data_IF_138612723737
#
_entry.id   IF_138612723737
#
_cell.length_a   1.000
_cell.length_b   1.000
_cell.length_c   1.000
_cell.angle_alpha   90.00
_cell.angle_beta   90.00
_cell.angle_gamma   90.00
#
_symmetry.space_group_name_H-M   'P 1'
#
loop_
_entity.id
_entity.type
_entity.pdbx_description
1 polymer ?
#
# COMPACT_ATOMS: atom_id res chain seq x y z
N UNK A 1 -21.91 6.78 -5.34
CA UNK A 1 -20.87 7.20 -6.01
C UNK A 1 -19.74 7.75 -4.59
N UNK A 2 -20.58 8.81 -4.07
CA UNK A 2 -20.35 9.61 -2.77
C UNK A 2 -19.54 8.96 -1.82
N UNK A 3 -20.74 7.58 -1.34
CA UNK A 3 -20.22 7.03 -0.15
C UNK A 3 -18.82 5.89 -0.85
N UNK A 4 -18.93 5.70 -1.70
CA UNK A 4 -18.00 4.76 -2.29
C UNK A 4 -16.70 5.37 -2.32
N UNK A 5 -16.58 6.58 -2.40
CA UNK A 5 -15.22 8.14 -2.70
C UNK A 5 -14.71 8.10 -1.56
N UNK A 6 -16.17 8.16 -0.49
CA UNK A 6 -15.76 8.00 0.87
C UNK A 6 -14.89 6.91 1.77
N UNK A 7 -15.69 5.03 1.38
CA UNK A 7 -14.97 4.18 1.51
C UNK A 7 -13.28 3.90 1.09
N UNK A 8 -13.57 4.27 -0.12
CA UNK A 8 -11.82 4.60 -0.89
C UNK A 8 -11.07 5.48 0.05
N UNK A 9 -11.68 6.55 0.66
CA UNK A 9 -10.75 7.66 1.49
C UNK A 9 -10.37 7.26 2.53
N UNK A 10 -11.64 6.46 3.41
CA UNK A 10 -11.52 5.77 4.76
C UNK A 10 -10.85 4.79 5.10
N UNK A 11 -10.99 3.96 4.12
CA UNK A 11 -10.20 2.47 3.83
C UNK A 11 -8.56 3.07 3.70
N UNK A 12 -8.50 3.98 2.69
CA UNK A 12 -6.73 3.77 2.79
C UNK A 12 -6.50 4.66 3.79
N UNK A 13 -6.72 5.42 4.39
CA UNK A 13 -6.66 6.14 5.44
C UNK A 13 -6.33 5.23 6.58
N UNK A 14 -7.06 3.69 7.05
CA UNK A 14 -6.91 3.14 8.14
C UNK A 14 -5.35 2.36 7.01
N UNK A 15 -5.80 1.63 6.26
CA UNK A 15 -4.40 1.44 5.81
C UNK A 15 -3.28 2.05 5.73
N UNK A 16 -2.91 3.12 5.66
CA UNK A 16 -1.34 3.86 6.18
C UNK A 16 -1.47 3.87 7.45
N UNK A 17 -2.04 4.15 7.92
CA UNK A 17 -2.21 4.36 10.05
C UNK A 17 -2.24 3.01 9.97
N UNK A 18 -2.36 1.87 9.98
CA UNK A 18 -1.96 0.81 10.15
C UNK A 18 -0.66 0.22 9.73
N UNK A 19 -0.21 0.36 8.64
CA UNK A 19 0.59 -0.05 7.54
C UNK A 19 2.17 0.01 8.09
N UNK A 20 2.00 1.68 7.97
CA UNK A 20 2.79 2.21 8.05
C UNK A 20 3.25 2.44 9.44
N UNK A 21 1.97 2.39 10.15
CA UNK A 21 2.23 2.36 12.03
C UNK A 21 2.64 1.13 12.62
N UNK A 22 2.93 -0.17 11.16
CA UNK A 22 3.63 -1.03 12.23
C UNK A 22 5.31 -0.83 11.75
N UNK A 23 5.25 -0.49 10.69
CA UNK A 23 6.93 0.08 10.10
C UNK A 23 7.41 0.89 11.04
N UNK A 24 7.16 1.87 11.48
CA UNK A 24 6.94 3.24 12.14
C UNK A 24 7.26 2.29 14.11
N UNK A 25 6.61 1.25 14.09
CA UNK A 25 7.09 0.64 15.15
C UNK A 25 8.06 -0.11 15.60
N UNK A 26 8.58 -0.95 14.09
CA UNK A 26 9.60 -1.45 13.72
C UNK A 26 11.09 -1.28 13.93
N UNK A 27 10.70 0.26 13.22
CA UNK A 27 12.04 0.84 12.66
C UNK A 27 12.39 1.78 13.48
N UNK A 28 11.58 2.93 14.04
CA UNK A 28 11.68 4.22 14.63
C UNK A 28 12.77 3.79 15.95
N UNK A 29 13.56 4.64 16.51
CA UNK A 29 14.01 4.03 18.06
C UNK A 29 13.30 4.15 19.30
N UNK A 30 13.47 3.05 20.13
CA UNK A 30 12.96 3.79 21.35
C UNK A 30 11.28 3.06 21.31
N UNK A 31 11.01 2.83 20.33
CA UNK A 31 9.60 1.73 20.11
C UNK A 31 9.63 0.40 20.74
N UNK A 32 8.48 0.34 21.71
CA UNK A 32 8.11 -1.04 22.00
C UNK A 32 8.25 -2.01 20.96
N UNK A 33 7.64 -1.67 19.48
CA UNK A 33 8.61 -2.74 19.15
C UNK A 33 9.91 -3.04 17.94
N UNK A 34 10.36 -2.16 18.61
CA UNK A 34 12.22 -1.27 17.73
C UNK A 34 13.00 -3.30 17.40
N UNK A 35 12.92 -3.14 16.04
CA UNK A 35 13.91 -4.26 15.80
C UNK A 35 13.16 -5.63 15.81
N UNK A 36 11.71 -5.81 15.70
CA UNK A 36 11.03 -6.88 15.98
C UNK A 36 10.97 -7.74 14.85
N UNK A 37 11.74 -6.99 13.46
CA UNK A 37 12.14 -7.69 12.24
C UNK A 37 10.57 -7.52 10.55
N UNK A 38 11.19 -8.37 9.84
CA UNK A 38 10.48 -8.39 9.38
C UNK A 38 9.31 -9.26 8.79
N UNK A 39 8.77 -9.76 9.87
CA UNK A 39 7.78 -10.85 9.77
C UNK A 39 6.76 -9.80 10.24
N UNK A 40 6.72 -8.99 11.39
CA UNK A 40 6.32 -8.12 12.16
C UNK A 40 5.60 -7.36 11.29
N UNK A 41 6.49 -6.51 9.98
CA UNK A 41 6.14 -5.90 8.88
C UNK A 41 5.01 -6.60 7.96
N UNK A 42 5.41 -7.64 8.01
CA UNK A 42 4.48 -8.32 6.86
C UNK A 42 3.09 -8.57 7.06
N UNK A 43 3.22 -9.71 8.73
CA UNK A 43 1.74 -9.29 9.24
C UNK A 43 1.08 -8.54 9.65
N UNK A 44 1.57 -7.05 9.90
CA UNK A 44 1.10 -5.98 10.26
C UNK A 44 0.49 -5.53 8.81
N UNK A 45 0.91 -5.67 7.87
CA UNK A 45 0.48 -4.80 6.24
C UNK A 45 -0.94 -6.19 6.07
N UNK A 46 -0.46 -7.16 6.10
CA UNK A 46 -1.58 -7.79 5.99
C UNK A 46 -3.23 -7.96 6.61
N UNK A 47 -2.65 -7.62 8.00
CA UNK A 47 -3.96 -6.92 8.91
C UNK A 47 -4.34 -5.89 8.79
N UNK A 48 -3.55 -4.82 8.43
CA UNK A 48 -4.43 -3.21 8.22
C UNK A 48 -4.72 -3.57 6.74
N UNK A 49 -4.32 -4.43 5.95
CA UNK A 49 -5.40 -4.49 4.62
C UNK A 49 -6.49 -5.13 4.71
N UNK A 50 -6.90 -5.94 5.31
CA UNK A 50 -8.06 -6.73 6.30
C UNK A 50 -8.58 -5.40 7.09
N UNK A 51 -8.21 -5.02 7.92
CA UNK A 51 -9.25 -3.99 8.81
C UNK A 51 -9.49 -3.15 7.73
N UNK A 52 -8.88 -2.33 6.78
CA UNK A 52 -9.12 -1.13 5.91
C UNK A 52 -10.56 -1.67 5.33
N UNK A 53 -10.24 -2.99 4.44
CA UNK A 53 -11.52 -3.68 3.59
C UNK A 53 -12.44 -3.71 4.61
N UNK A 54 -12.52 -4.73 5.46
CA UNK A 54 -13.78 -4.80 6.40
C UNK A 54 -14.40 -3.59 6.55
N UNK A 55 -13.46 -2.87 7.23
CA UNK A 55 -14.53 -1.28 7.22
C UNK A 55 -15.15 -0.31 5.62
N UNK A 56 -14.10 -0.47 4.54
CA UNK A 56 -14.60 0.07 3.50
C UNK A 56 -15.36 -0.41 2.61
N UNK A 57 -14.95 -1.83 2.95
CA UNK A 57 -16.06 -2.47 2.37
C UNK A 57 -17.85 -2.91 2.43
N UNK A 58 -18.02 -2.09 3.47
CA UNK A 58 -19.23 -1.71 3.88
C UNK A 58 -20.20 -0.17 3.22
N UNK A 59 -19.01 0.22 2.64
CA UNK A 59 -19.23 1.44 2.05
C UNK A 59 -19.20 1.61 0.38
N UNK A 60 -18.35 0.88 -0.01
CA UNK A 60 -18.14 0.06 -1.48
C UNK A 60 -17.23 -0.63 -1.43
N UNK A 61 -16.51 -0.86 -2.77
CA UNK A 61 -15.82 -2.18 -3.66
C UNK A 61 -14.60 -2.40 -3.25
N UNK A 62 -14.04 -1.08 -2.37
CA UNK A 62 -12.38 -1.03 -1.23
C UNK A 62 -11.65 -1.25 -1.87
N UNK A 63 -11.09 -0.90 -2.80
CA UNK A 63 -10.06 -1.24 -3.97
C UNK A 63 -8.45 -0.70 -3.02
N UNK A 64 -8.65 0.81 -2.28
CA UNK A 64 -7.58 1.43 -1.72
C UNK A 64 -6.32 1.24 -2.21
N UNK A 65 -6.42 1.24 -3.86
CA UNK A 65 -5.38 0.89 -4.34
C UNK A 65 -5.45 1.52 -6.26
N UNK A 66 -4.99 2.58 -6.48
CA UNK A 66 -4.99 2.59 -7.69
C UNK A 66 -4.61 1.62 -8.66
N UNK A 67 -3.75 0.99 -8.69
CA UNK A 67 -3.07 -0.23 -9.45
C UNK A 67 -4.68 -1.20 -9.97
N UNK A 68 -5.07 -1.53 -8.52
CA UNK A 68 -6.06 -2.27 -8.79
C UNK A 68 -7.26 -1.99 -9.51
N UNK A 69 -7.78 -0.25 -9.01
CA UNK A 69 -8.78 0.55 -9.55
C UNK A 69 -8.48 0.85 -10.81
N UNK A 70 -7.63 0.57 -11.56
CA UNK A 70 -7.08 0.43 -13.10
C UNK A 70 -7.69 -0.77 -13.62
N UNK A 71 -7.19 -1.75 -12.88
CA UNK A 71 -7.35 -3.21 -13.25
C UNK A 71 -8.57 -3.56 -13.38
N UNK A 72 -9.73 -3.24 -11.98
CA UNK A 72 -10.85 -3.11 -12.11
C UNK A 72 -11.58 -2.52 -13.24
N UNK A 73 -11.28 -1.59 -13.59
CA UNK A 73 -11.79 -0.81 -14.79
C UNK A 73 -11.31 -1.21 -16.25
N UNK A 74 -10.59 -1.92 -16.41
CA UNK A 74 -10.06 -2.61 -17.77
C UNK A 74 -10.55 -4.31 -17.53
N UNK A 75 -11.27 -4.69 -16.75
CA UNK A 75 -11.57 -5.93 -16.35
C UNK A 75 -13.38 -5.71 -16.58
N UNK A 76 -13.67 -4.37 -17.09
CA UNK A 76 -15.27 -4.02 -16.74
C UNK A 76 -15.92 -3.77 -15.93
N UNK A 77 -15.27 -3.99 -14.46
CA UNK A 77 -16.49 -3.98 -12.87
C UNK A 77 -16.37 -2.63 -13.07
N UNK A 78 -15.67 -1.61 -13.05
CA UNK A 78 -15.65 -0.53 -12.73
C UNK A 78 -15.70 0.83 -14.12
N UNK A 79 -16.89 1.92 -14.19
CA UNK A 79 -17.00 2.79 -14.86
C UNK A 79 -15.56 3.66 -14.92
N UNK A 80 -14.78 3.77 -16.41
CA UNK A 80 -13.51 4.98 -16.19
C UNK A 80 -13.65 6.08 -15.36
N UNK A 81 -15.29 6.58 -15.58
CA UNK A 81 -15.34 7.80 -15.41
C UNK A 81 -15.62 7.82 -13.37
N UNK A 82 -15.57 6.40 -13.00
CA UNK A 82 -15.29 6.92 -11.32
C UNK A 82 -14.03 6.03 -11.13
N UNK A 83 -12.91 5.82 -12.34
CA UNK A 83 -11.23 5.78 -11.53
C UNK A 83 -10.48 6.81 -10.88
N UNK A 84 -10.85 8.61 -12.11
CA UNK A 84 -10.14 9.08 -10.97
C UNK A 84 -10.38 10.02 -9.85
N UNK A 85 -11.92 9.94 -9.53
CA UNK A 85 -12.24 10.03 -8.40
C UNK A 85 -12.05 9.19 -7.27
N UNK A 86 -12.07 7.54 -7.56
CA UNK A 86 -11.40 6.92 -6.50
C UNK A 86 -10.13 7.17 -6.56
N UNK A 87 -9.10 6.83 -7.27
CA UNK A 87 -7.44 7.84 -6.99
C UNK A 87 -7.64 8.09 -6.10
N UNK A 88 -7.82 10.24 -6.45
CA UNK A 88 -8.02 10.82 -5.32
C UNK A 88 -8.46 10.55 -4.09
N UNK A 89 -9.61 10.18 -3.94
CA UNK A 89 -9.50 9.89 -2.48
C UNK A 89 -8.68 8.98 -2.18
N UNK A 90 -8.24 8.03 -2.47
CA UNK A 90 -7.18 7.33 -2.26
C UNK A 90 -5.58 7.95 -2.00
N UNK A 91 -5.92 8.37 -2.48
CA UNK A 91 -4.08 9.69 -2.21
C UNK A 91 -4.74 10.32 -0.85
N UNK A 92 -6.02 10.92 -0.96
CA UNK A 92 -6.06 11.61 0.04
C UNK A 92 -6.56 11.06 1.71
N UNK A 93 -6.77 9.46 1.62
CA UNK A 93 -6.70 9.02 2.30
C UNK A 93 -5.18 8.68 2.78
N UNK A 94 -4.15 8.59 2.16
CA UNK A 94 -3.16 7.98 1.93
C UNK A 94 -2.35 9.11 3.09
N UNK A 95 -2.42 9.86 2.26
CA UNK A 95 -2.00 10.79 3.17
C UNK A 95 -2.36 11.55 4.66
N UNK A 96 -4.18 11.74 4.88
CA UNK A 96 -4.54 11.76 6.06
C UNK A 96 -3.84 10.20 7.27
N UNK A 97 -3.85 9.24 6.60
CA UNK A 97 -3.12 8.29 7.64
C UNK A 97 -1.42 8.12 7.82
N UNK A 98 -0.79 8.97 6.89
CA UNK A 98 0.77 8.95 7.06
C UNK A 98 0.31 9.94 8.00
N UNK A 99 -0.11 11.32 8.30
CA UNK A 99 -0.06 12.69 8.89
C UNK A 99 -0.59 12.23 10.44
N UNK A 100 -1.49 10.93 10.33
CA UNK A 100 -1.91 10.22 11.33
C UNK A 100 -0.58 9.76 12.76
N UNK A 101 0.08 8.84 11.20
CA UNK A 101 1.08 8.14 11.86
C UNK A 101 2.12 8.79 12.58
N UNK A 102 2.88 9.95 11.86
CA UNK A 102 3.69 10.59 12.50
C UNK A 102 3.22 11.55 13.20
N UNK A 103 1.34 11.91 13.73
CA UNK A 103 1.13 12.23 15.27
C UNK A 103 1.71 11.51 16.40
N UNK A 104 1.30 10.22 16.11
CA UNK A 104 1.23 8.84 16.65
C UNK A 104 2.87 8.52 17.04
N UNK A 105 3.81 9.03 16.52
CA UNK A 105 4.90 8.73 16.48
C UNK A 105 6.10 9.62 16.62
N UNK A 106 5.37 10.78 16.51
CA UNK A 106 6.18 12.07 16.70
C UNK A 106 7.31 12.19 17.27
N UNK A 107 7.32 11.58 19.05
CA UNK A 107 8.66 12.06 19.61
C UNK A 107 9.85 10.76 19.26
N UNK A 108 9.54 9.29 18.68
CA UNK A 108 10.32 8.70 17.75
C UNK A 108 10.75 8.71 16.64
N UNK A 109 10.27 9.88 15.77
CA UNK A 109 10.45 10.58 14.54
C UNK A 109 11.53 11.65 15.01
N UNK A 110 11.69 12.40 16.14
CA UNK A 110 12.21 13.64 16.44
C UNK A 110 14.04 12.56 17.17
N UNK A 111 13.50 11.53 17.80
CA UNK A 111 15.08 10.45 17.78
C UNK A 111 15.44 9.94 17.50
N UNK A 112 15.02 10.18 15.90
CA UNK A 112 15.54 8.93 14.95
C UNK A 112 17.09 10.28 13.70
N UNK A 113 17.72 10.00 13.76
CA UNK A 113 18.88 10.75 12.95
C UNK A 113 18.95 9.99 11.84
N UNK A 114 18.91 8.24 11.34
CA UNK A 114 19.18 7.92 10.14
C UNK A 114 17.69 8.49 9.03
N UNK A 115 17.77 9.33 8.25
CA UNK A 115 17.15 9.78 7.10
C UNK A 115 16.39 8.29 6.45
N UNK A 116 17.55 7.13 6.27
CA UNK A 116 16.75 5.72 5.46
C UNK A 116 15.78 5.30 6.44
N UNK A 117 15.66 5.40 7.66
CA UNK A 117 14.81 5.02 8.52
C UNK A 117 13.94 5.91 8.33
N UNK A 118 13.58 7.17 8.77
CA UNK A 118 12.63 7.82 8.35
C UNK A 118 11.79 7.32 7.49
N UNK A 119 12.50 7.84 6.20
CA UNK A 119 12.15 7.63 4.71
C UNK A 119 11.38 6.47 4.91
N UNK A 120 11.90 5.11 5.35
CA UNK A 120 11.17 3.89 5.45
C UNK A 120 9.83 3.98 5.89
N UNK A 121 9.54 4.42 6.75
CA UNK A 121 8.16 4.60 7.88
C UNK A 121 7.46 5.41 6.55
N UNK A 122 7.44 5.90 5.66
CA UNK A 122 6.59 6.80 4.62
C UNK A 122 6.10 5.93 3.53
N UNK A 123 7.39 5.55 2.67
CA UNK A 123 7.17 4.89 1.64
C UNK A 123 8.56 3.91 1.43
N UNK A 124 7.99 3.03 0.43
CA UNK A 124 9.32 2.06 -0.42
C UNK A 124 10.05 2.26 -0.81
N UNK A 125 11.16 1.27 -0.35
CA UNK A 125 12.69 2.01 -1.14
C UNK A 125 13.81 0.53 -1.65
N UNK A 126 14.51 0.36 -2.82
CA UNK A 126 15.07 -0.86 -2.72
C UNK A 126 15.69 -1.02 -2.01
N UNK A 127 15.97 -2.28 -1.61
CA UNK A 127 17.27 -2.56 -0.65
C UNK A 127 18.75 -2.71 -1.61
N UNK A 128 18.74 -2.75 -2.91
CA UNK A 128 19.41 -3.02 -3.94
C UNK A 128 19.47 -1.89 -5.15
N UNK A 129 19.53 -0.55 -4.88
CA UNK A 129 19.32 0.04 -6.32
C UNK A 129 20.03 -0.13 -7.56
N UNK A 130 18.73 -1.23 -8.05
CA UNK A 130 18.66 -1.80 -9.37
C UNK A 130 17.39 -1.34 -10.12
N UNK A 131 17.58 -0.23 -11.53
CA UNK A 131 16.09 0.19 -11.81
C UNK A 131 15.24 -0.90 -12.37
N UNK A 132 15.79 -1.90 -13.33
CA UNK A 132 15.10 -2.81 -13.82
C UNK A 132 14.40 -4.32 -12.61
N UNK A 133 15.41 -4.28 -11.71
CA UNK A 133 15.05 -5.30 -11.15
C UNK A 133 14.12 -4.87 -10.11
N UNK A 134 13.99 -4.06 -9.88
CA UNK A 134 13.14 -3.21 -8.62
C UNK A 134 12.00 -3.12 -9.49
N UNK A 135 11.97 -2.53 -10.92
CA UNK A 135 10.59 -2.72 -11.54
C UNK A 135 10.19 -3.75 -11.40
N UNK A 136 10.99 -4.67 -12.41
CA UNK A 136 10.44 -6.33 -12.27
C UNK A 136 9.70 -6.66 -10.50
N UNK A 137 10.25 -6.39 -9.58
CA UNK A 137 9.90 -6.63 -8.31
C UNK A 137 8.60 -6.03 -8.10
N UNK A 138 8.00 -4.94 -8.30
CA UNK A 138 6.92 -4.53 -8.67
C UNK A 138 5.94 -4.40 -9.50
N UNK A 139 6.36 -4.91 -10.68
CA UNK A 139 5.34 -5.42 -11.45
C UNK A 139 4.35 -6.98 -10.86
N UNK A 140 5.50 -8.05 -10.55
CA UNK A 140 5.65 -9.03 -9.98
C UNK A 140 4.67 -8.81 -8.91
N UNK A 141 4.64 -8.87 -7.94
CA UNK A 141 4.46 -8.39 -6.62
C UNK A 141 3.07 -8.22 -6.92
N UNK A 142 2.79 -6.79 -7.68
CA UNK A 142 1.21 -6.15 -8.43
C UNK A 142 0.50 -7.66 -9.03
N UNK A 143 0.92 -8.14 -9.89
CA UNK A 143 0.78 -9.24 -10.87
C UNK A 143 -0.13 -10.30 -9.59
N UNK A 144 0.48 -10.48 -8.27
CA UNK A 144 0.28 -11.78 -8.20
C UNK A 144 -1.01 -11.32 -7.22
N UNK A 145 -1.07 -10.07 -6.69
CA UNK A 145 -1.70 -9.21 -5.65
C UNK A 145 -3.50 -9.27 -6.66
N UNK A 146 -3.15 -9.04 -8.13
CA UNK A 146 -4.36 -8.17 -8.53
C UNK A 146 -5.30 -9.57 -9.21
N UNK A 147 -4.01 -10.78 -9.90
CA UNK A 147 -4.85 -11.67 -10.08
C UNK A 147 -5.56 -12.53 -8.94
N UNK A 148 -4.81 -12.54 -8.03
CA UNK A 148 -5.13 -13.05 -6.96
C UNK A 148 -6.61 -12.75 -6.41
N UNK A 149 -6.68 -11.36 -6.30
CA UNK A 149 -7.59 -10.86 -6.00
C UNK A 149 -9.28 -10.97 -7.13
N UNK A 150 -8.78 -11.01 -8.16
CA UNK A 150 -9.63 -11.80 -9.47
C UNK A 150 -10.25 -13.45 -9.38
N UNK A 151 -9.11 -13.95 -8.79
CA UNK A 151 -9.68 -15.35 -8.75
C UNK A 151 -10.20 -15.55 -7.63
N UNK A 152 -10.00 -14.68 -6.64
CA UNK A 152 -10.35 -15.01 -5.44
C UNK A 152 -12.44 -14.53 -5.13
N UNK A 153 -12.69 -13.39 -6.52
CA UNK A 153 -13.83 -12.96 -6.88
C UNK A 153 -14.96 -14.37 -7.50
N UNK A 154 -14.01 -15.13 -8.06
CA UNK A 154 -15.04 -16.58 -8.72
C UNK A 154 -15.85 -18.01 -7.39
N UNK A 155 -14.69 -17.27 -6.77
CA UNK A 155 -15.64 -18.30 -5.19
C UNK A 155 -16.48 -17.94 -4.98
N UNK A 156 -17.90 -18.09 -4.19
CA UNK A 156 -18.96 -18.19 -3.12
C UNK A 156 -18.65 -17.79 -1.99
N UNK A 157 -17.22 -17.03 -1.06
CA UNK A 157 -17.48 -16.88 -0.47
C UNK A 157 -18.16 -16.61 0.87
N UNK A 158 -18.36 -16.68 2.06
CA UNK A 158 -18.75 -15.88 2.97
C UNK A 158 -18.27 -14.95 3.60
N UNK A 159 -19.25 -14.26 3.52
CA UNK A 159 -18.78 -12.16 4.01
C UNK A 159 -17.61 -12.30 5.35
N UNK A 160 -17.03 -11.46 4.47
CA UNK A 160 -15.98 -11.09 5.42
C UNK A 160 -14.54 -12.31 5.12
N UNK A 161 -14.19 -13.72 4.36
CA UNK A 161 -13.39 -14.30 3.89
C UNK A 161 -13.01 -14.13 2.89
N UNK A 162 -13.31 -13.18 1.88
CA UNK A 162 -12.14 -12.60 1.01
C UNK A 162 -11.42 -11.28 1.39
N UNK A 163 -11.85 -10.80 2.33
CA UNK A 163 -11.50 -9.75 2.81
C UNK A 163 -9.97 -10.59 3.87
N UNK A 164 -10.36 -11.15 4.36
CA UNK A 164 -9.76 -12.13 5.28
C UNK A 164 -8.32 -12.91 4.46
N UNK A 165 -8.65 -13.08 3.63
CA UNK A 165 -7.93 -13.59 2.49
C UNK A 165 -7.09 -13.14 1.75
N UNK A 166 -7.67 -11.73 1.13
CA UNK A 166 -6.49 -10.62 0.81
C UNK A 166 -5.38 -10.45 1.54
N UNK A 167 -6.16 -10.03 3.02
CA UNK A 167 -5.23 -9.69 3.77
C UNK A 167 -3.83 -11.03 4.27
N UNK A 168 -4.15 -12.04 4.21
CA UNK A 168 -2.99 -13.12 4.48
C UNK A 168 -2.75 -13.41 2.42
N UNK A 169 -2.75 -12.89 1.57
CA UNK A 169 -1.97 -12.35 0.31
C UNK A 169 -0.75 -11.48 0.21
N UNK A 170 -1.37 -10.21 1.19
CA UNK A 170 -0.14 -9.31 1.47
C UNK A 170 0.25 -9.75 2.15
N UNK A 171 0.30 -10.35 3.10
CA UNK A 171 1.11 -11.39 4.32
C UNK A 171 1.98 -12.45 3.10
N UNK A 172 1.60 -12.99 2.57
CA UNK A 172 2.31 -13.98 1.80
C UNK A 172 3.30 -13.03 0.55
N UNK A 173 2.72 -12.39 -0.25
CA UNK A 173 3.70 -11.02 -1.18
C UNK A 173 4.76 -10.70 -0.04
N UNK A 174 4.24 -10.47 1.46
CA UNK A 174 5.16 -9.57 1.97
C UNK A 174 6.63 -10.36 2.72
N UNK A 175 6.28 -11.62 2.84
CA UNK A 175 7.35 -12.35 2.96
C UNK A 175 8.01 -12.78 2.08
N UNK A 176 7.81 -13.12 0.40
CA UNK A 176 8.07 -14.08 -0.78
C UNK A 176 8.95 -12.87 -1.46
N UNK A 177 8.35 -12.43 -1.72
CA UNK A 177 8.39 -10.85 -2.72
C UNK A 177 9.00 -9.24 -2.41
N UNK A 178 9.03 -8.87 -1.25
CA UNK A 178 8.70 -7.84 -0.56
C UNK A 178 10.16 -7.42 -0.01
N UNK A 179 11.08 -8.50 0.36
CA UNK A 179 11.91 -7.71 0.48
C UNK A 179 13.28 -6.95 -0.13
N UNK A 180 13.06 -7.20 -1.76
CA UNK A 180 13.78 -6.46 -2.69
C UNK A 180 13.31 -5.20 -2.63
N UNK A 181 12.39 -4.39 -2.48
CA UNK A 181 11.98 -3.37 -2.80
C UNK A 181 11.15 -3.13 -1.74
N UNK A 182 10.58 -3.61 -0.41
CA UNK A 182 9.23 -3.29 0.13
C UNK A 182 8.24 -3.39 -0.29
N UNK A 183 8.02 -3.97 -1.45
CA UNK A 183 6.43 -4.44 -1.79
C UNK A 183 5.57 -3.49 -1.98
N UNK A 184 5.64 -2.19 -2.65
CA UNK A 184 4.67 -1.36 -2.89
C UNK A 184 3.15 -1.51 -3.14
N UNK A 185 3.37 -2.15 -4.34
CA UNK A 185 1.85 -2.81 -5.18
C UNK A 185 0.88 -1.40 -5.46
N UNK A 186 0.82 -0.39 -5.11
CA UNK A 186 -0.38 0.62 -4.41
C UNK A 186 0.35 2.33 -4.75
N UNK A 187 0.49 2.72 -6.02
CA UNK A 187 0.88 4.00 -6.18
C UNK A 187 0.32 4.88 -4.98
N UNK A 188 -0.59 4.87 -4.36
CA UNK A 188 -1.14 5.75 -3.39
C UNK A 188 -0.59 5.33 -1.73
N UNK A 189 -0.65 3.76 -1.78
CA UNK A 189 0.49 3.88 -0.43
C UNK A 189 1.90 4.16 -0.51
N UNK A 190 2.65 4.39 -1.32
CA UNK A 190 4.07 4.74 -1.49
C UNK A 190 4.04 6.44 -1.91
N UNK A 191 3.48 7.05 -2.71
CA UNK A 191 3.60 8.01 -3.70
C UNK A 191 2.74 9.31 -2.43
N UNK A 192 1.43 8.62 -1.85
CA UNK A 192 1.05 9.47 -0.74
C UNK A 192 1.98 10.20 0.47
N UNK A 193 2.48 8.98 1.03
CA UNK A 193 3.18 9.50 2.24
C UNK A 193 4.35 9.85 2.07
N UNK A 194 4.76 9.49 0.86
CA UNK A 194 6.48 10.38 0.07
C UNK A 194 6.16 12.22 0.21
N UNK A 195 4.53 12.22 -0.25
CA UNK A 195 4.58 13.64 -0.70
C UNK A 195 4.64 14.01 1.35
N UNK A 196 3.53 13.48 1.88
CA UNK A 196 3.96 14.34 3.30
C UNK A 196 5.14 14.04 3.92
N UNK A 197 6.58 13.02 3.81
CA UNK A 197 7.53 13.09 3.99
C UNK A 197 8.14 14.56 3.52
N UNK A 198 7.94 14.62 2.49
CA UNK A 198 8.43 16.03 1.55
C UNK A 198 7.55 17.53 2.99
N UNK A 199 6.26 17.06 2.89
CA UNK A 199 5.68 18.10 3.84
C UNK A 199 6.17 18.81 5.58
N UNK A 200 6.11 17.29 6.07
CA UNK A 200 6.21 17.41 7.54
C UNK A 200 7.52 17.39 8.00
N UNK A 201 7.63 18.31 9.08
CA UNK A 201 8.65 18.96 9.81
C UNK A 201 9.55 18.43 11.05
N UNK A 202 9.93 16.99 9.72
CA UNK A 202 10.61 15.94 10.62
C UNK A 202 12.43 16.56 10.52
N UNK A 203 12.82 16.62 11.44
CA UNK A 203 14.22 16.86 11.66
C UNK A 203 15.41 15.80 10.76
N UNK A 204 16.37 15.62 10.08
CA UNK A 204 17.47 14.43 9.55
C UNK A 204 16.14 13.66 8.54
N UNK A 205 15.18 14.17 7.95
CA UNK A 205 14.41 13.76 7.20
C UNK A 205 14.84 13.26 5.81
N UNK A 206 16.35 13.76 5.35
CA UNK A 206 16.81 14.37 4.10
C UNK A 206 16.05 14.02 2.62
N UNK A 207 15.62 13.90 2.03
CA UNK A 207 14.97 13.97 0.75
C UNK A 207 14.48 12.45 0.36
N UNK A 208 12.89 12.91 0.01
CA UNK A 208 12.27 11.77 -0.66
C UNK A 208 12.61 10.69 -1.73
N UNK A 209 13.73 9.73 -2.13
CA UNK A 209 14.16 9.59 -2.75
C UNK A 209 13.17 9.51 -3.79
N UNK A 210 12.92 11.02 -4.70
CA UNK A 210 12.04 11.05 -5.80
C UNK A 210 12.50 10.77 -6.97
N UNK A 211 13.66 10.00 -7.30
CA UNK A 211 14.54 9.06 -8.36
C UNK A 211 13.63 7.97 -8.14
N UNK A 212 13.36 7.15 -7.51
CA UNK A 212 12.71 5.93 -7.17
C UNK A 212 11.39 6.78 -7.10
N UNK A 213 10.83 7.45 -7.04
CA UNK A 213 9.30 7.40 -7.09
C UNK A 213 8.35 6.93 -7.78
N UNK A 214 8.64 6.74 -9.22
CA UNK A 214 7.98 6.06 -10.18
C UNK A 214 8.00 4.99 -10.33
N UNK A 215 8.81 4.07 -10.06
CA UNK A 215 8.71 2.75 -9.86
C UNK A 215 7.65 2.41 -9.10
N UNK A 216 6.92 2.58 -8.02
CA UNK A 216 6.00 2.16 -7.21
C UNK A 216 4.81 2.67 -7.73
N UNK A 217 4.77 3.26 -8.31
CA UNK A 217 3.60 3.77 -9.46
C UNK A 217 3.86 2.77 -10.97
N UNK A 218 4.54 2.68 -11.84
CA UNK A 218 4.69 2.18 -12.87
C UNK A 218 4.04 0.88 -12.87
N UNK A 219 5.33 0.34 -12.09
CA UNK A 219 5.16 -1.48 -11.74
C UNK A 219 3.89 -1.58 -11.61
N UNK A 220 3.45 -1.26 -9.90
CA UNK A 220 2.17 -1.84 -9.81
C UNK A 220 0.89 -1.57 -10.98
N UNK A 221 0.79 -0.42 -11.88
CA UNK A 221 -0.15 -0.46 -12.59
C UNK A 221 0.28 -1.49 -13.97
N UNK A 222 1.54 -1.78 -14.01
CA UNK A 222 1.88 -2.61 -15.30
C UNK A 222 1.42 -3.86 -14.43
N UNK A 223 1.72 -4.19 -13.63
CA UNK A 223 1.44 -5.78 -12.97
C UNK A 223 -0.10 -5.94 -12.94
N UNK A 224 -0.67 -4.78 -12.42
CA UNK A 224 -2.43 -5.56 -12.67
C UNK A 224 -2.71 -5.14 -13.92
N UNK A 225 -2.16 -4.67 -15.29
CA UNK A 225 -2.41 -5.11 -16.16
C UNK A 225 -2.28 -6.04 -17.12
N UNK A 226 -1.14 -6.96 -16.44
CA UNK A 226 -0.98 -8.02 -16.89
C UNK A 226 -1.63 -9.06 -15.99
N UNK A 227 -2.08 -8.32 -15.32
CA UNK A 227 -3.17 -9.44 -14.61
C UNK A 227 -4.24 -9.97 -14.69
N UNK A 228 -5.02 -8.52 -15.31
CA UNK A 228 -6.03 -8.42 -16.73
C UNK A 228 -5.95 -9.56 -17.69
N UNK A 229 -4.66 -9.07 -18.20
CA UNK A 229 -4.86 -10.09 -19.08
C UNK A 229 -4.71 -11.29 -19.17
N UNK A 230 -4.32 -12.25 -18.21
CA UNK A 230 -4.01 -13.25 -17.78
C UNK A 230 -5.25 -14.39 -17.25
N UNK A 231 -5.85 -13.21 -16.44
CA UNK A 231 -7.62 -13.50 -15.66
C UNK A 231 -8.41 -13.67 -17.18
N UNK A 232 -8.31 -12.78 -18.01
CA UNK A 232 -9.58 -13.20 -19.29
C UNK A 232 -9.07 -14.66 -19.94
N UNK A 233 -8.21 -15.17 -19.14
CA UNK A 233 -7.84 -16.83 -20.37
C UNK A 233 -8.69 -17.72 -19.41
N UNK A 234 -9.72 -17.31 -18.16
CA UNK A 234 -9.74 -17.91 -17.06
C UNK A 234 -11.26 -18.09 -17.35
#
# INVERSE_FOLDING_TARGET
MMKEIFGESLGTLLLLLLGNGVVAGVVLPKTKSHNSGWIVITMGWGIAVAIAAFVSGNLGPAHLNPALTIGVAMKGDLPWASVLPYILAQFAGAMVGQFLVFLQFKPHYLAEENPANILGTFSTGPAIKDTFSNLISEILGTFVLVLTIFALGLYKLQAGIGTFAVGTLIVGIGLSLGGTTGYALNPARDLGPRIMHSLLPIPNKGNGDWSYAWIPVVGPIIGAVLAVAVFSLF
#
